data_IF_891487660960
#
_entry.id   IF_891487660960
#
_cell.length_a   1.000
_cell.length_b   1.000
_cell.length_c   1.000
_cell.angle_alpha   90.00
_cell.angle_beta   90.00
_cell.angle_gamma   90.00
#
_symmetry.space_group_name_H-M   'P 1'
#
loop_
_entity.id
_entity.type
_entity.pdbx_description
1 polymer ?
#
# COMPACT_ATOMS: atom_id res chain seq x y z
N UNK A 1 8.58 3.52 -6.32
CA UNK A 1 7.56 4.11 -7.10
C UNK A 1 8.06 6.14 -6.12
N UNK A 2 8.07 6.88 -7.26
CA UNK A 2 9.22 7.97 -7.04
C UNK A 2 8.29 9.09 -6.28
N UNK A 3 6.89 9.05 -5.94
CA UNK A 3 6.50 10.24 -5.66
C UNK A 3 5.94 9.65 -3.89
N UNK A 4 6.06 8.44 -3.71
CA UNK A 4 6.30 8.17 -1.77
C UNK A 4 7.64 8.55 -1.41
N UNK A 5 8.37 8.89 -1.93
CA UNK A 5 10.28 8.82 -1.99
C UNK A 5 9.96 10.63 -1.00
N UNK A 6 11.58 10.65 -0.16
CA UNK A 6 11.69 12.10 0.42
C UNK A 6 10.88 12.94 1.26
N UNK A 7 9.54 12.28 1.33
CA UNK A 7 8.36 13.42 2.53
C UNK A 7 7.65 14.39 1.27
N UNK A 8 7.27 13.72 -0.22
CA UNK A 8 6.97 14.61 -0.85
C UNK A 8 5.32 14.80 -0.34
N UNK A 9 4.80 13.40 -0.17
CA UNK A 9 3.70 13.85 0.46
C UNK A 9 3.35 14.28 2.00
N UNK A 10 4.68 14.73 2.23
CA UNK A 10 3.93 15.08 3.72
C UNK A 10 4.55 14.54 5.14
N UNK A 11 5.14 12.97 4.63
CA UNK A 11 4.93 11.97 5.69
C UNK A 11 5.67 10.94 4.97
N UNK A 12 6.71 10.73 5.68
CA UNK A 12 7.80 9.42 5.05
C UNK A 12 6.89 8.04 5.38
N UNK A 13 7.13 6.96 3.81
CA UNK A 13 6.96 6.25 3.18
C UNK A 13 8.35 5.24 3.61
N UNK A 14 8.22 4.00 3.85
CA UNK A 14 9.09 3.21 3.93
C UNK A 14 9.07 1.83 2.87
N UNK A 15 9.65 1.35 2.21
CA UNK A 15 9.72 0.13 1.37
C UNK A 15 10.15 -0.85 1.85
N UNK A 16 8.82 -2.25 1.63
CA UNK A 16 9.54 -3.55 1.49
C UNK A 16 9.81 -3.81 2.84
N UNK A 17 8.68 -3.50 3.87
CA UNK A 17 8.81 -3.89 5.34
C UNK A 17 8.16 -4.83 5.49
N UNK A 18 8.81 -5.65 6.55
CA UNK A 18 8.42 -6.67 7.11
C UNK A 18 7.38 -7.19 8.41
N UNK A 19 6.21 -7.02 8.13
CA UNK A 19 4.92 -6.90 9.36
C UNK A 19 4.44 -7.92 9.70
N UNK A 20 4.65 -8.91 10.34
CA UNK A 20 4.65 -10.56 10.99
C UNK A 20 5.19 -11.18 9.63
N UNK A 21 4.40 -12.12 9.42
CA UNK A 21 4.47 -13.17 8.52
C UNK A 21 4.21 -12.81 6.82
N UNK A 22 4.00 -11.01 7.01
CA UNK A 22 4.09 -10.59 5.37
C UNK A 22 5.43 -9.40 5.45
N UNK A 23 5.31 -8.86 3.91
CA UNK A 23 6.56 -8.18 3.48
C UNK A 23 5.04 -6.96 2.62
N UNK A 24 5.23 -5.69 2.77
CA UNK A 24 4.24 -4.98 2.55
C UNK A 24 5.22 -4.06 1.66
N UNK A 25 4.80 -3.99 0.54
CA UNK A 25 5.37 -2.53 -0.51
C UNK A 25 5.65 -1.43 -0.25
N UNK A 26 4.92 -0.59 0.55
CA UNK A 26 5.18 0.53 1.42
C UNK A 26 4.34 0.96 2.34
N UNK A 27 4.71 1.36 3.42
CA UNK A 27 3.97 1.70 4.44
C UNK A 27 4.35 3.42 5.36
N UNK A 28 3.11 3.96 5.64
CA UNK A 28 3.57 5.51 6.69
C UNK A 28 3.21 4.62 7.95
N UNK A 29 4.34 4.98 8.69
CA UNK A 29 3.77 4.39 9.64
C UNK A 29 3.02 5.27 10.94
N UNK A 30 3.47 6.16 10.48
CA UNK A 30 2.86 7.76 11.17
C UNK A 30 1.14 7.85 11.21
N UNK A 31 0.95 7.39 9.72
CA UNK A 31 -0.57 7.76 9.33
C UNK A 31 -1.24 6.15 9.50
N UNK A 32 -0.54 5.11 9.43
CA UNK A 32 -0.82 3.55 9.41
C UNK A 32 -1.49 3.54 8.21
N UNK A 33 -1.03 3.99 7.27
CA UNK A 33 -1.25 3.32 5.61
C UNK A 33 -0.32 2.50 4.89
N UNK A 34 -0.81 1.24 4.73
CA UNK A 34 0.29 0.50 3.72
C UNK A 34 -0.32 0.63 2.22
N UNK A 35 0.43 0.49 0.98
CA UNK A 35 0.28 1.03 -0.28
C UNK A 35 1.02 -0.75 -0.45
N UNK A 36 0.01 -1.13 -1.48
CA UNK A 36 0.19 -2.49 -2.16
C UNK A 36 0.23 -2.29 -3.50
N UNK A 37 1.41 -3.23 -4.35
CA UNK A 37 1.36 -2.92 -5.84
C UNK A 37 1.12 -4.47 -6.16
N UNK A 38 -0.25 -4.56 -7.25
CA UNK A 38 -0.65 -5.74 -7.28
C UNK A 38 -0.21 -6.33 -9.29
N UNK A 39 0.30 -7.02 -9.58
CA UNK A 39 1.06 -7.42 -10.50
C UNK A 39 -0.35 -8.55 -11.46
N UNK A 40 -1.12 -9.10 -10.61
CA UNK A 40 -2.04 -9.76 -11.38
C UNK A 40 -1.87 -11.44 -11.13
N UNK A 41 -0.94 -11.82 -10.63
CA UNK A 41 -0.82 -13.14 -10.14
C UNK A 41 -1.67 -13.69 -8.97
N UNK A 42 -1.82 -12.74 -8.78
CA UNK A 42 -2.71 -13.11 -7.09
C UNK A 42 -4.24 -13.48 -6.76
N UNK A 43 -4.54 -14.04 -8.05
CA UNK A 43 -5.73 -14.33 -8.82
C UNK A 43 -5.62 -16.25 -7.68
N UNK A 44 -5.03 -16.74 -7.75
CA UNK A 44 -4.32 -17.99 -7.28
C UNK A 44 -4.55 -18.15 -5.79
N UNK A 45 -4.61 -17.30 -4.83
CA UNK A 45 -4.46 -17.43 -3.38
C UNK A 45 -5.86 -16.21 -2.75
N UNK A 46 -6.22 -16.06 -3.27
CA UNK A 46 -7.71 -15.66 -2.40
C UNK A 46 -7.48 -15.47 -0.99
N UNK A 47 -7.43 -16.44 -0.49
CA UNK A 47 -7.68 -16.71 0.99
C UNK A 47 -6.71 -16.29 1.92
N UNK A 48 -4.93 -16.47 0.92
CA UNK A 48 -4.17 -15.59 1.85
C UNK A 48 -4.16 -14.33 1.52
N UNK A 49 -4.75 -13.72 0.62
CA UNK A 49 -4.96 -12.66 0.67
C UNK A 49 -5.89 -11.91 1.74
N UNK A 50 -7.20 -12.49 1.61
CA UNK A 50 -8.06 -12.16 2.89
C UNK A 50 -7.75 -12.35 4.02
N UNK A 51 -6.57 -12.79 4.38
CA UNK A 51 -6.15 -13.40 5.68
C UNK A 51 -4.98 -12.30 6.25
N UNK A 52 -4.12 -11.90 4.88
CA UNK A 52 -3.14 -10.63 5.00
C UNK A 52 -3.65 -9.77 5.36
N UNK A 53 -4.52 -8.98 4.45
CA UNK A 53 -5.61 -8.04 4.82
C UNK A 53 -6.45 -7.66 6.02
N UNK A 54 -6.94 -8.76 6.28
CA UNK A 54 -7.56 -8.81 7.83
C UNK A 54 -6.29 -8.41 8.87
N UNK A 55 -5.50 -9.21 8.80
CA UNK A 55 -4.07 -8.72 9.72
C UNK A 55 -3.80 -7.71 10.05
N UNK A 56 -3.74 -7.00 8.83
CA UNK A 56 -2.99 -5.82 9.26
C UNK A 56 -3.78 -4.77 8.94
N UNK A 57 -5.03 -4.97 8.56
CA UNK A 57 -6.31 -4.41 9.47
C UNK A 57 -6.42 -3.91 10.73
N UNK A 58 -6.31 -5.52 11.21
CA UNK A 58 -6.23 -5.96 12.73
C UNK A 58 -5.26 -4.65 13.57
N UNK A 59 -4.51 -5.08 13.25
CA UNK A 59 -2.33 -4.10 13.49
C UNK A 59 -3.13 -2.83 13.28
N UNK A 60 -4.41 -1.90 12.87
CA UNK A 60 -4.83 -0.55 12.93
C UNK A 60 -4.19 0.15 11.70
N UNK A 61 -4.09 -0.81 10.48
CA UNK A 61 -3.70 -0.23 9.54
C UNK A 61 -4.62 0.13 8.28
N UNK A 62 -4.87 1.27 7.66
CA UNK A 62 -5.59 1.15 5.99
C UNK A 62 -4.54 0.73 5.00
N UNK A 63 -4.67 -0.56 4.25
CA UNK A 63 -4.67 -1.10 3.37
C UNK A 63 -5.12 -0.41 1.87
N UNK A 64 -4.57 0.33 1.09
CA UNK A 64 -4.43 0.84 -0.02
C UNK A 64 -3.69 0.08 -1.23
N UNK A 65 -4.74 -0.75 -2.43
CA UNK A 65 -4.08 -1.83 -3.02
C UNK A 65 -4.52 -1.25 -4.52
N UNK A 66 -3.13 -1.34 -5.20
CA UNK A 66 -3.09 -0.44 -6.94
C UNK A 66 -2.59 -1.27 -7.89
N UNK A 67 -3.43 -1.91 -9.20
CA UNK A 67 -2.75 -2.67 -9.84
C UNK A 67 -1.47 -1.78 -10.51
N UNK A 68 -0.36 -2.78 -10.33
CA UNK A 68 0.51 -1.92 -11.33
C UNK A 68 0.72 -1.45 -12.39
N UNK A 69 -0.22 -1.38 -13.68
CA UNK A 69 -0.57 -0.90 -14.87
C UNK A 69 -1.34 0.68 -14.37
N UNK A 70 -2.24 1.14 -13.55
CA UNK A 70 -2.72 1.99 -12.78
C UNK A 70 -1.61 2.95 -12.46
N UNK A 71 -1.17 2.51 -11.49
CA UNK A 71 -0.12 3.31 -10.76
C UNK A 71 0.82 3.92 -11.80
N UNK A 72 1.04 3.52 -13.42
CA UNK A 72 1.82 4.53 -14.64
C UNK A 72 0.64 5.06 -14.98
N UNK A 73 -0.60 4.36 -15.37
CA UNK A 73 -1.36 5.23 -16.76
C UNK A 73 -2.34 6.19 -16.09
N UNK A 74 -2.57 6.28 -14.63
CA UNK A 74 -3.11 6.68 -13.58
C UNK A 74 -2.60 7.26 -12.42
N UNK A 75 -1.28 7.79 -12.45
CA UNK A 75 -0.53 8.37 -11.47
C UNK A 75 -1.46 9.39 -10.37
N UNK A 76 -1.96 10.43 -11.40
CA UNK A 76 -2.70 10.99 -10.54
C UNK A 76 -3.45 11.27 -9.56
N UNK A 77 -5.02 10.01 -10.24
CA UNK A 77 -5.94 9.59 -9.44
C UNK A 77 -5.29 8.53 -8.23
N UNK A 78 -4.00 7.66 -8.43
CA UNK A 78 -3.31 6.67 -7.47
C UNK A 78 -3.05 8.23 -6.65
N UNK A 79 -3.13 9.01 -6.57
CA UNK A 79 -1.56 9.85 -5.50
C UNK A 79 -3.04 10.70 -5.20
N UNK A 80 -4.04 11.02 -6.00
CA UNK A 80 -4.97 11.74 -4.91
C UNK A 80 -5.91 10.63 -3.86
N UNK A 81 -5.93 9.26 -4.14
CA UNK A 81 -6.37 8.54 -3.29
C UNK A 81 -5.25 8.00 -2.03
N UNK A 82 -3.95 7.94 -2.37
CA UNK A 82 -2.96 8.35 -1.39
C UNK A 82 -3.32 9.15 -0.23
N UNK A 83 -3.07 10.78 -0.73
CA UNK A 83 -3.39 11.77 0.15
C UNK A 83 -4.62 11.79 1.09
N UNK A 84 -6.13 11.17 -0.12
CA UNK A 84 -7.18 11.22 1.16
C UNK A 84 -7.13 10.00 2.23
N UNK A 85 -6.36 9.35 1.85
CA UNK A 85 -6.08 8.01 2.87
C UNK A 85 -5.13 8.59 4.19
N UNK A 86 -4.14 9.88 3.83
CA UNK A 86 -3.20 10.71 4.63
C UNK A 86 -3.38 11.51 6.03
N UNK A 87 -4.86 11.94 5.57
CA UNK A 87 -5.63 13.01 6.43
C UNK A 87 -5.95 12.20 7.67
#
# INVERSE_FOLDING_TARGET
WYYLRANRLGCKFKRQVPMGAYIVDFVCLEKRVIIELDGGQHAENQTYDMNRTAWLTAGGFKVLRFWNHDVFQQTPAVLEAIMNALL
#
